data_IF_925337032193
#
_entry.id   IF_925337032193
#
_cell.length_a   1.000
_cell.length_b   1.000
_cell.length_c   1.000
_cell.angle_alpha   90.00
_cell.angle_beta   90.00
_cell.angle_gamma   90.00
#
_symmetry.space_group_name_H-M   'P 1'
#
loop_
_entity.id
_entity.type
_entity.pdbx_description
1 polymer ?
#
# COMPACT_ATOMS: atom_id res chain seq x y z
N UNK A 1 40.13 -12.53 -14.30
CA UNK A 1 38.47 -12.87 -14.03
C UNK A 1 37.55 -11.75 -13.65
N UNK A 2 37.50 -10.40 -14.52
CA UNK A 2 36.82 -9.38 -13.89
C UNK A 2 35.67 -9.47 -14.60
N UNK A 3 35.37 -10.14 -15.76
CA UNK A 3 34.09 -10.22 -16.45
C UNK A 3 32.95 -10.81 -15.74
N UNK A 4 33.17 -12.17 -14.78
CA UNK A 4 32.23 -12.41 -14.12
C UNK A 4 31.38 -11.64 -13.21
N UNK A 5 31.60 -10.37 -12.40
CA UNK A 5 31.38 -9.45 -11.68
C UNK A 5 30.54 -8.43 -12.39
N UNK A 6 31.00 -7.88 -13.92
CA UNK A 6 30.11 -7.52 -14.38
C UNK A 6 28.15 -7.86 -14.74
N UNK A 7 28.77 -9.37 -15.23
CA UNK A 7 27.53 -9.82 -15.44
C UNK A 7 26.63 -10.13 -13.99
N UNK A 8 26.95 -10.37 -13.28
CA UNK A 8 26.31 -10.47 -11.79
C UNK A 8 25.40 -9.47 -11.24
N UNK A 9 26.12 -7.73 -11.49
CA UNK A 9 25.53 -6.57 -11.15
C UNK A 9 24.48 -6.50 -12.65
N UNK A 10 25.11 -6.42 -13.54
CA UNK A 10 23.59 -6.42 -14.65
C UNK A 10 22.55 -7.48 -14.21
N UNK A 11 22.44 -8.71 -14.11
CA UNK A 11 21.30 -9.48 -13.76
C UNK A 11 20.42 -8.98 -12.11
N UNK A 12 21.37 -8.17 -11.29
CA UNK A 12 20.94 -7.88 -9.71
C UNK A 12 20.06 -6.71 -10.58
N UNK A 13 20.59 -5.98 -11.26
CA UNK A 13 20.16 -4.78 -11.89
C UNK A 13 18.53 -4.51 -12.91
N UNK A 14 18.63 -5.93 -13.55
CA UNK A 14 17.16 -6.44 -14.03
C UNK A 14 16.48 -6.86 -13.02
N UNK A 15 16.81 -7.61 -12.10
CA UNK A 15 15.84 -7.87 -11.08
C UNK A 15 15.00 -7.08 -10.73
N UNK A 16 16.44 -6.03 -9.76
CA UNK A 16 15.67 -5.14 -9.47
C UNK A 16 14.09 -4.15 -10.32
N UNK A 17 14.79 -4.11 -11.60
CA UNK A 17 13.88 -3.25 -12.27
C UNK A 17 12.74 -4.52 -12.23
N UNK A 18 12.53 -5.39 -12.42
CA UNK A 18 11.48 -6.07 -12.62
C UNK A 18 10.20 -5.84 -11.28
N UNK A 19 11.40 -5.56 -9.94
CA UNK A 19 10.77 -5.88 -9.28
C UNK A 19 9.76 -4.43 -8.72
N UNK A 20 10.47 -3.43 -9.18
CA UNK A 20 10.25 -2.35 -9.13
C UNK A 20 8.99 -1.64 -9.86
N UNK A 21 9.34 -2.39 -11.11
CA UNK A 21 7.68 -2.62 -11.92
C UNK A 21 6.85 -3.24 -11.45
N UNK A 22 7.03 -4.37 -11.00
CA UNK A 22 5.85 -4.63 -10.11
C UNK A 22 4.88 -4.11 -9.55
N UNK A 23 6.30 -3.43 -8.09
CA UNK A 23 5.62 -2.59 -7.33
C UNK A 23 4.78 -1.76 -7.42
N UNK A 24 5.43 -0.95 -8.75
CA UNK A 24 4.15 0.42 -9.57
C UNK A 24 3.37 -0.61 -10.13
N UNK A 25 2.82 -1.81 -10.14
CA UNK A 25 1.97 -2.26 -11.02
C UNK A 25 0.86 -2.54 -10.28
N UNK A 26 1.22 -3.07 -9.08
CA UNK A 26 0.00 -3.27 -7.43
C UNK A 26 -0.20 -2.21 -7.03
N UNK A 27 0.81 -1.27 -6.86
CA UNK A 27 0.68 0.13 -6.25
C UNK A 27 -0.36 0.62 -7.17
N UNK A 28 -0.64 1.00 -8.24
CA UNK A 28 -2.11 1.53 -9.19
C UNK A 28 -2.93 0.78 -8.39
N UNK A 29 -2.74 -0.44 -8.84
CA UNK A 29 -4.00 -1.63 -9.13
C UNK A 29 -4.89 -1.18 -7.36
N UNK A 30 -3.80 -1.42 -6.68
CA UNK A 30 -4.49 -1.49 -5.21
C UNK A 30 -5.05 0.06 -4.80
N UNK A 31 -4.77 0.83 -5.53
CA UNK A 31 -5.19 2.16 -5.45
C UNK A 31 -5.97 2.43 -6.23
N UNK A 32 -6.64 1.80 -7.30
CA UNK A 32 -7.98 1.85 -8.28
C UNK A 32 -8.79 1.48 -7.28
N UNK A 33 -8.48 -0.08 -6.72
CA UNK A 33 -9.78 -0.55 -5.88
C UNK A 33 -9.93 -0.08 -4.70
N UNK A 34 -8.88 0.73 -3.90
CA UNK A 34 -9.58 1.84 -2.95
C UNK A 34 -10.47 2.46 -3.89
N UNK A 35 -10.05 3.90 -4.54
CA UNK A 35 -11.13 4.40 -5.19
C UNK A 35 -12.32 4.16 -5.72
N UNK A 36 -12.17 2.80 -6.15
CA UNK A 36 -13.95 2.32 -6.16
C UNK A 36 -14.30 2.22 -5.13
N UNK A 37 -13.78 1.41 -4.26
CA UNK A 37 -14.73 1.14 -2.73
C UNK A 37 -14.92 2.41 -1.81
N UNK A 38 -14.49 3.64 -2.00
CA UNK A 38 -14.55 4.75 -1.53
C UNK A 38 -15.67 5.58 -2.20
N UNK A 39 -15.58 5.63 -3.87
CA UNK A 39 -16.63 5.41 -4.77
C UNK A 39 -18.28 5.19 -4.16
N UNK A 40 -18.04 3.63 -4.06
CA UNK A 40 -19.50 3.00 -3.70
C UNK A 40 -19.23 3.40 -2.20
N UNK A 41 -18.83 3.59 -1.63
CA UNK A 41 -19.47 4.26 0.66
C UNK A 41 -19.75 5.58 0.10
N UNK A 42 -19.18 6.19 -0.90
CA UNK A 42 -20.43 7.75 -1.10
C UNK A 42 -21.66 7.68 -2.03
N UNK A 43 -21.81 6.51 -2.48
CA UNK A 43 -23.13 6.75 -3.46
C UNK A 43 -23.86 5.66 -2.41
N UNK A 44 -23.53 4.70 -1.80
CA UNK A 44 -24.34 4.03 -1.15
C UNK A 44 -25.37 4.98 0.21
N UNK A 45 -26.86 4.87 -0.13
CA UNK A 45 -27.43 5.24 1.02
C UNK A 45 -27.18 4.66 2.58
N UNK A 46 -27.13 3.11 2.78
CA UNK A 46 -26.54 2.69 3.68
C UNK A 46 -25.34 1.64 3.67
N UNK A 47 -24.55 2.38 4.29
CA UNK A 47 -22.86 1.89 4.43
C UNK A 47 -22.92 0.47 5.15
N UNK A 48 -22.85 -0.69 4.35
CA UNK A 48 -21.97 -1.92 5.25
C UNK A 48 -20.80 -2.06 5.78
N UNK A 49 -20.98 -2.42 6.77
CA UNK A 49 -19.90 -2.37 7.54
C UNK A 49 -18.66 -3.46 6.60
N UNK A 50 -19.00 -4.28 5.91
CA UNK A 50 -18.27 -4.81 5.02
C UNK A 50 -17.51 -4.18 3.89
N UNK A 51 -18.71 -3.31 3.10
CA UNK A 51 -17.74 -2.06 2.32
C UNK A 51 -16.97 -1.14 3.11
N UNK A 52 -17.33 -0.54 4.16
CA UNK A 52 -16.05 0.01 4.83
C UNK A 52 -15.02 -1.03 5.45
N UNK A 53 -15.38 -1.81 5.83
CA UNK A 53 -13.79 -2.45 6.17
C UNK A 53 -13.21 -2.82 4.99
N UNK A 54 -13.82 -3.38 3.64
CA UNK A 54 -12.65 -3.88 2.42
C UNK A 54 -12.23 -2.55 2.13
N UNK A 55 -12.66 -1.10 2.17
CA UNK A 55 -11.81 0.21 1.60
C UNK A 55 -10.89 0.59 2.64
N UNK A 56 -11.12 0.19 3.86
CA UNK A 56 -9.97 0.41 5.08
C UNK A 56 -8.80 -0.66 4.74
N UNK A 57 -9.05 -1.61 4.32
CA UNK A 57 -7.94 -2.40 4.09
C UNK A 57 -7.29 -2.39 3.14
N UNK A 58 -8.01 -2.21 1.98
CA UNK A 58 -7.46 -1.31 0.83
C UNK A 58 -6.33 -0.13 0.66
N UNK A 59 -6.89 0.50 1.19
CA UNK A 59 -6.22 1.58 1.98
C UNK A 59 -5.14 1.65 2.42
N UNK A 60 -5.17 0.77 3.45
CA UNK A 60 -4.01 0.60 4.50
C UNK A 60 -3.22 -0.34 3.46
N UNK A 61 -3.43 -1.53 2.51
CA UNK A 61 -2.31 -1.84 1.65
C UNK A 61 -1.40 -1.31 0.92
N UNK A 62 -2.11 -0.31 0.17
CA UNK A 62 -1.80 0.97 -0.87
C UNK A 62 -0.69 1.72 0.46
N UNK A 63 -1.13 2.17 1.87
CA UNK A 63 0.11 2.98 2.63
C UNK A 63 1.12 1.77 2.53
N UNK A 64 1.25 0.99 2.95
CA UNK A 64 2.33 -0.56 3.16
C UNK A 64 3.24 -0.43 1.68
N UNK A 65 2.84 -0.63 0.79
CA UNK A 65 3.61 -0.44 -0.62
C UNK A 65 3.91 0.88 -1.18
N UNK A 66 3.09 2.21 -0.25
CA UNK A 66 4.17 3.22 -0.61
C UNK A 66 5.34 3.46 0.41
N UNK A 67 5.19 2.71 1.58
CA UNK A 67 6.68 2.62 2.41
C UNK A 67 7.42 1.99 1.64
N UNK A 68 7.13 0.44 1.02
CA UNK A 68 8.02 -0.05 0.49
C UNK A 68 8.45 0.32 -0.88
N UNK A 69 7.67 1.53 -1.71
CA UNK A 69 8.76 2.31 -2.83
C UNK A 69 9.10 3.38 -2.70
N UNK A 70 8.96 4.01 -1.66
CA UNK A 70 10.39 5.12 -0.35
C UNK A 70 11.27 3.83 -0.12
N UNK A 71 11.17 3.10 0.40
CA UNK A 71 12.36 2.51 0.56
C UNK A 71 13.01 2.08 -0.46
N UNK A 72 12.96 1.58 -1.83
CA UNK A 72 13.65 1.60 -2.89
C UNK A 72 13.63 2.62 -3.88
N UNK A 73 13.43 4.13 -3.49
CA UNK A 73 13.56 5.46 -4.50
C UNK A 73 12.41 5.47 -5.39
N UNK A 74 11.34 4.73 -5.30
CA UNK A 74 10.50 4.81 -6.41
C UNK A 74 9.57 6.10 -6.18
N UNK A 75 9.63 6.67 -6.95
CA UNK A 75 8.54 8.01 -7.16
C UNK A 75 7.14 7.55 -7.23
N UNK A 76 6.38 7.59 -5.80
CA UNK A 76 5.14 7.41 -6.16
C UNK A 76 4.18 8.08 -6.73
N UNK A 77 3.31 8.28 -7.48
CA UNK A 77 2.54 9.32 -7.86
C UNK A 77 2.09 10.58 -7.56
N UNK A 78 2.35 11.70 -7.90
CA UNK A 78 1.73 12.98 -7.36
C UNK A 78 0.32 13.19 -6.58
N UNK A 79 -0.42 12.60 -7.48
CA UNK A 79 -2.26 12.42 -7.25
C UNK A 79 -2.48 11.65 -6.43
N UNK A 80 -1.58 11.00 -5.72
CA UNK A 80 -1.92 9.54 -4.83
C UNK A 80 -1.94 10.49 -3.43
N UNK A 81 -2.87 10.05 -2.75
CA UNK A 81 -2.25 10.38 -0.78
C UNK A 81 -1.83 9.68 -0.28
N UNK A 82 -1.09 10.48 0.49
CA UNK A 82 0.54 9.91 0.71
C UNK A 82 0.45 9.58 2.50
N UNK A 83 -0.54 9.92 3.29
CA UNK A 83 -0.29 9.94 4.56
C UNK A 83 -1.71 8.88 5.12
N UNK A 84 -1.27 8.13 6.14
CA UNK A 84 -2.69 7.15 6.93
C UNK A 84 -4.01 8.04 7.23
N UNK A 85 -3.33 9.32 7.48
CA UNK A 85 -4.73 10.13 7.42
C UNK A 85 -5.90 10.63 6.64
N UNK A 86 -5.16 10.69 5.45
CA UNK A 86 -6.17 11.28 4.21
C UNK A 86 -7.17 9.93 3.99
N UNK A 87 -6.04 8.81 4.42
CA UNK A 87 -7.79 7.06 4.09
C UNK A 87 -8.27 7.37 5.29
N UNK A 88 -8.69 8.29 6.19
CA UNK A 88 -9.33 8.34 7.24
C UNK A 88 -8.93 6.50 8.34
N UNK A 89 -7.54 5.99 8.43
CA UNK A 89 -7.21 5.26 8.84
C UNK A 89 -6.19 5.90 10.12
N UNK A 90 -7.31 5.64 11.20
CA UNK A 90 -6.65 6.28 12.50
C UNK A 90 -5.07 5.19 12.26
N UNK A 91 -4.02 5.77 12.92
CA UNK A 91 -3.22 5.64 13.29
C UNK A 91 -3.38 4.56 14.66
N UNK A 92 -4.08 3.24 14.91
CA UNK A 92 -4.13 2.37 15.93
C UNK A 92 -3.10 2.49 16.36
N UNK A 93 -2.86 3.81 17.95
CA UNK A 93 -2.13 3.03 19.25
C UNK A 93 -2.31 2.02 19.40
N UNK A 94 -1.73 1.24 19.75
CA UNK A 94 -1.89 -0.19 20.20
C UNK A 94 -1.79 -0.22 21.58
N UNK A 95 -2.97 0.13 22.16
CA UNK A 95 -2.86 0.12 23.61
C UNK A 95 -3.05 -0.95 24.11
N UNK A 96 -1.69 -1.83 24.75
CA UNK A 96 -1.91 -3.37 24.67
C UNK A 96 -2.53 -3.59 25.82
N UNK A 97 -3.36 -2.54 26.58
CA UNK A 97 -4.22 -2.06 27.80
C UNK A 97 -5.24 -2.85 27.67
N UNK A 98 -5.99 -3.37 26.27
CA UNK A 98 -7.15 -3.65 26.12
C UNK A 98 -7.11 -5.02 25.43
N UNK A 99 -6.31 -5.99 25.73
CA UNK A 99 -6.42 -7.51 25.55
C UNK A 99 -6.53 -8.48 26.76
N UNK A 100 -6.52 -7.66 27.61
CA UNK A 100 -7.24 -8.31 29.02
C UNK A 100 -7.85 -7.66 30.22
N UNK A 101 -8.57 -7.07 30.01
CA UNK A 101 -10.14 -6.85 30.59
C UNK A 101 -10.97 -8.36 30.88
N UNK A 102 -11.22 -9.03 31.35
CA UNK A 102 -12.07 -9.67 31.91
C UNK A 102 -12.46 -9.34 33.13
N UNK A 103 -13.83 -8.56 33.27
CA UNK A 103 -14.52 -8.79 35.21
C UNK A 103 -15.81 -9.49 34.32
#
# INVERSE_FOLDING_TARGET
MAFHLLNKKQKNHYQKRIVDEQLTETMKEVYHKYQLLQELENAAYDVSDDLYILRKIEGAKYLFLMREARCRNISGDISTPKKAKTFRVKKRGYQRDHLFTQE
#
